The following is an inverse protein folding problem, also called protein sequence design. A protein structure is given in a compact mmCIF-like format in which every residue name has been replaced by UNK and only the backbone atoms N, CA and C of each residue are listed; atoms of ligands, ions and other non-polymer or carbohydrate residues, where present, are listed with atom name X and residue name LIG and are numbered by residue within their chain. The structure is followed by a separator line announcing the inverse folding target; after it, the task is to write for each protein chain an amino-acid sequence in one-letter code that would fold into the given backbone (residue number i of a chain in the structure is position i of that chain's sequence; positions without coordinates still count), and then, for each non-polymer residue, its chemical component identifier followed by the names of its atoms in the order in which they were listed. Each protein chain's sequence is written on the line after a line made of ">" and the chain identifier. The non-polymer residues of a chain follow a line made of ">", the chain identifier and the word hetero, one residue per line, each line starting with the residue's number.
data_IF_173898346285
#
_entry.id   IF_173898346285
#
_cell.length_a   1.000
_cell.length_b   1.000
_cell.length_c   1.000
_cell.angle_alpha   90.00
_cell.angle_beta   90.00
_cell.angle_gamma   90.00
#
_symmetry.space_group_name_H-M   'P 1'
#
loop_
_entity.id
_entity.type
_entity.pdbx_description
1 polymer ?
#
# COMPACT_ATOMS: atom_id res chain seq x y z
N UNK A 1 -7.28 -31.23 6.17
CA UNK A 1 -7.41 -31.29 5.17
C UNK A 1 -6.01 -30.15 4.95
N UNK A 2 -5.49 -28.77 5.38
CA UNK A 2 -4.96 -28.48 4.30
C UNK A 2 -3.35 -28.96 4.71
N UNK A 3 -3.35 -29.56 6.52
CA UNK A 3 -1.99 -29.54 6.96
C UNK A 3 -1.61 -31.41 5.82
N UNK A 4 -2.10 -32.15 5.50
CA UNK A 4 -1.92 -33.34 4.69
C UNK A 4 -1.78 -32.76 3.58
N UNK A 5 -1.87 -31.52 2.86
CA UNK A 5 -1.71 -31.28 1.59
C UNK A 5 -0.27 -30.84 1.69
N UNK A 6 0.46 -30.53 2.33
CA UNK A 6 1.68 -30.15 2.61
C UNK A 6 2.30 -28.27 2.50
N UNK A 7 1.20 -27.80 2.42
CA UNK A 7 1.35 -26.54 3.05
C UNK A 7 1.95 -25.79 4.03
N UNK A 8 2.80 -25.21 3.80
CA UNK A 8 3.56 -24.65 5.13
C UNK A 8 2.39 -23.80 6.03
N UNK A 9 2.58 -23.77 7.12
CA UNK A 9 1.96 -23.75 8.63
C UNK A 9 1.36 -21.99 8.43
N UNK A 10 1.99 -21.10 7.79
CA UNK A 10 1.77 -19.91 7.59
C UNK A 10 0.86 -19.77 6.23
N UNK A 11 0.98 -20.53 5.37
CA UNK A 11 -0.04 -19.88 4.02
C UNK A 11 -1.59 -20.58 4.32
N UNK A 12 -1.87 -21.50 5.61
CA UNK A 12 -2.87 -22.18 5.74
C UNK A 12 -4.37 -21.10 5.89
N UNK A 13 -4.25 -20.37 6.68
CA UNK A 13 -5.39 -18.93 6.78
C UNK A 13 -5.92 -18.44 5.32
N UNK A 14 -4.63 -18.21 4.35
CA UNK A 14 -5.00 -17.77 3.16
C UNK A 14 -5.51 -18.56 2.32
N UNK A 15 -5.13 -19.85 2.17
CA UNK A 15 -5.91 -20.61 1.34
C UNK A 15 -7.08 -21.21 1.84
N UNK A 16 -7.37 -21.38 3.13
CA UNK A 16 -8.30 -21.68 3.41
C UNK A 16 -9.71 -20.52 3.61
N UNK A 17 -9.32 -19.32 3.74
CA UNK A 17 -9.97 -18.17 3.12
C UNK A 17 -10.52 -18.08 1.72
N UNK A 18 -9.48 -18.60 1.06
CA UNK A 18 -9.58 -18.43 -0.27
C UNK A 18 -10.65 -20.11 -1.28
N UNK A 19 -10.58 -20.85 -0.31
CA UNK A 19 -11.16 -22.14 -1.02
C UNK A 19 -13.27 -21.90 -0.42
N UNK A 20 -12.85 -21.02 1.07
CA UNK A 20 -14.12 -20.72 1.50
C UNK A 20 -14.92 -20.06 0.30
N UNK A 21 -14.24 -18.82 -0.16
CA UNK A 21 -14.51 -18.15 -0.69
C UNK A 21 -14.98 -18.58 -2.66
N UNK A 22 -14.45 -19.12 -2.39
CA UNK A 22 -14.94 -20.24 -4.01
C UNK A 22 -16.14 -21.34 -4.31
N UNK A 23 -15.65 -22.14 -2.60
CA UNK A 23 -17.03 -22.82 -2.15
C UNK A 23 -18.48 -22.09 -2.17
N UNK A 24 -18.13 -20.95 -1.55
CA UNK A 24 -19.45 -20.02 -1.06
C UNK A 24 -20.15 -19.03 -2.19
N UNK A 25 -19.41 -19.21 -2.98
CA UNK A 25 -19.41 -18.19 -4.34
C UNK A 25 -19.41 -16.89 -3.92
N UNK A 26 -18.53 -16.25 -2.97
CA UNK A 26 -18.67 -15.01 -2.50
C UNK A 26 -17.05 -14.78 -2.48
N UNK A 27 -17.11 -13.41 -2.60
CA UNK A 27 -15.81 -12.81 -2.51
C UNK A 27 -16.10 -11.63 -1.45
N UNK A 28 -15.14 -12.11 -0.46
CA UNK A 28 -15.27 -11.07 0.86
C UNK A 28 -14.21 -10.60 0.97
N UNK A 29 -14.33 -8.98 1.22
CA UNK A 29 -13.20 -8.05 1.75
C UNK A 29 -12.21 -8.52 3.20
N UNK A 30 -11.24 -8.42 2.88
CA UNK A 30 -10.67 -8.20 4.60
C UNK A 30 -11.30 -7.65 5.51
N UNK A 31 -11.43 -7.99 6.59
CA UNK A 31 -12.18 -7.19 7.79
C UNK A 31 -13.93 -7.30 7.49
N UNK A 32 -14.44 -8.31 6.64
CA UNK A 32 -15.73 -8.77 6.70
C UNK A 32 -16.24 -9.26 7.84
N UNK A 33 -17.37 -9.60 8.44
CA UNK A 33 -17.53 -10.50 9.64
C UNK A 33 -17.39 -11.75 9.75
N UNK A 34 -17.46 -12.12 8.45
CA UNK A 34 -17.60 -13.13 7.74
C UNK A 34 -16.47 -13.93 7.81
N UNK A 35 -15.21 -12.98 7.40
CA UNK A 35 -13.74 -13.56 7.51
C UNK A 35 -13.27 -13.73 8.66
N UNK A 36 -14.11 -13.22 10.38
CA UNK A 36 -13.97 -13.85 11.56
C UNK A 36 -13.89 -14.37 11.94
N UNK A 37 -15.07 -15.77 11.39
CA UNK A 37 -15.10 -17.31 11.35
C UNK A 37 -13.50 -18.05 11.28
N UNK A 38 -12.68 -17.07 10.66
CA UNK A 38 -11.69 -18.07 9.79
C UNK A 38 -10.51 -17.65 10.92
N UNK A 39 -10.66 -16.35 10.90
CA UNK A 39 -9.97 -15.97 11.91
C UNK A 39 -9.71 -16.82 13.49
N UNK A 40 -11.26 -16.83 14.10
CA UNK A 40 -11.13 -17.22 15.01
C UNK A 40 -10.93 -18.82 14.96
N UNK A 41 -11.13 -19.75 14.33
CA UNK A 41 -11.27 -20.69 14.07
C UNK A 41 -9.53 -21.24 13.96
N UNK A 42 -8.67 -20.30 12.95
CA UNK A 42 -7.02 -20.39 13.22
C UNK A 42 -6.37 -20.29 14.17
N UNK A 43 -7.36 -19.13 15.40
CA UNK A 43 -6.72 -18.69 16.69
C UNK A 43 -6.99 -19.78 17.40
N UNK A 44 -7.74 -20.55 17.56
CA UNK A 44 -8.59 -21.55 18.67
C UNK A 44 -7.55 -22.96 18.42
N UNK A 45 -7.37 -23.21 16.76
CA UNK A 45 -7.21 -24.81 16.17
C UNK A 45 -5.40 -24.49 16.35
N UNK A 46 -4.87 -23.29 16.01
CA UNK A 46 -3.20 -23.62 15.93
C UNK A 46 -2.22 -22.57 17.07
N UNK A 47 -1.51 -23.53 17.24
CA UNK A 47 -0.65 -23.28 18.17
C UNK A 47 0.39 -21.68 18.41
N UNK A 48 0.55 -21.37 17.15
CA UNK A 48 1.55 -20.72 17.04
C UNK A 48 1.20 -19.08 16.48
N UNK A 49 0.08 -18.06 16.59
CA UNK A 49 -0.35 -17.31 16.35
C UNK A 49 -0.37 -17.04 14.47
N UNK A 50 -0.18 -17.99 13.71
CA UNK A 50 0.18 -18.26 12.28
C UNK A 50 -0.82 -17.54 11.57
N UNK A 51 -1.67 -17.21 11.96
CA UNK A 51 -3.06 -16.37 11.50
C UNK A 51 -2.25 -14.76 11.47
N UNK A 52 -1.26 -14.37 12.01
CA UNK A 52 -0.71 -12.82 11.84
C UNK A 52 0.40 -12.94 11.60
N UNK A 53 0.93 -13.99 11.33
CA UNK A 53 2.91 -14.09 10.80
C UNK A 53 3.23 -14.36 9.45
N UNK A 54 2.13 -13.69 8.53
CA UNK A 54 2.94 -13.34 6.97
C UNK A 54 3.21 -12.22 7.07
N UNK A 55 4.20 -11.79 5.67
CA UNK A 55 4.63 -10.45 5.45
C UNK A 55 3.63 -9.95 4.09
N UNK A 56 2.46 -9.68 4.57
CA UNK A 56 1.59 -9.53 3.77
C UNK A 56 2.47 -8.03 2.62
N UNK A 57 3.18 -7.16 3.07
CA UNK A 57 4.00 -6.58 2.33
C UNK A 57 5.49 -5.96 2.76
N UNK A 58 5.49 -5.33 2.47
CA UNK A 58 7.10 -4.56 3.15
C UNK A 58 6.80 -2.52 2.88
N UNK A 59 6.93 -1.96 3.95
CA UNK A 59 7.53 -0.71 3.73
C UNK A 59 9.25 -0.08 3.63
N UNK A 60 9.66 1.11 3.37
CA UNK A 60 10.61 1.20 3.92
C UNK A 60 9.75 2.33 4.82
N UNK A 61 10.91 2.48 6.47
CA UNK A 61 10.82 3.69 6.91
C UNK A 61 12.13 5.15 7.13
N UNK A 62 12.28 6.16 6.72
CA UNK A 62 13.16 6.62 6.73
C UNK A 62 13.97 7.26 8.56
N UNK A 63 14.42 6.80 9.30
CA UNK A 63 15.11 7.27 10.49
C UNK A 63 16.44 7.19 10.68
N UNK A 64 16.62 7.61 11.80
CA UNK A 64 18.23 8.23 12.31
C UNK A 64 18.97 7.69 11.32
N UNK A 65 19.19 8.39 10.04
CA UNK A 65 19.77 8.59 8.46
C UNK A 65 19.57 7.56 7.63
N UNK A 66 19.01 6.69 7.82
CA UNK A 66 18.85 4.92 7.37
C UNK A 66 17.38 5.27 6.99
N UNK A 67 17.38 3.58 5.55
CA UNK A 67 16.02 3.49 5.39
C UNK A 67 16.07 1.60 6.13
N UNK A 68 15.32 1.87 6.94
CA UNK A 68 14.75 0.49 7.13
C UNK A 68 13.62 -0.54 6.86
N UNK A 69 14.11 -1.37 6.89
CA UNK A 69 12.37 -2.45 6.62
C UNK A 69 11.40 -2.59 7.85
N UNK A 70 10.23 -2.29 6.88
CA UNK A 70 8.84 -2.84 7.95
C UNK A 70 8.21 -3.61 7.45
N UNK A 71 7.90 -4.64 8.07
CA UNK A 71 6.80 -5.59 7.22
C UNK A 71 5.16 -5.31 7.81
N UNK A 72 5.16 -5.29 6.92
CA UNK A 72 3.07 -5.09 6.89
C UNK A 72 2.82 -6.74 7.84
N UNK A 73 2.24 -7.38 8.52
CA UNK A 73 1.57 -8.41 8.96
C UNK A 73 0.15 -8.87 8.38
N UNK A 74 0.19 -9.71 7.72
CA UNK A 74 -1.59 -10.46 6.98
C UNK A 74 -2.33 -10.75 8.45
N UNK A 75 -3.25 -10.41 8.41
CA UNK A 75 -4.02 -10.00 9.77
C UNK A 75 -5.88 -10.80 9.22
N UNK A 76 -5.76 -11.55 10.14
CA UNK A 76 -7.20 -12.17 9.61
C UNK A 76 -8.10 -11.77 11.18
N UNK A 77 -9.25 -10.95 10.53
CA UNK A 77 -10.26 -10.32 12.02
C UNK A 77 -10.05 -8.90 12.98
N UNK A 78 -9.67 -9.27 13.74
CA UNK A 78 -9.48 -8.24 14.83
C UNK A 78 -8.09 -8.13 15.48
N UNK A 79 -6.88 -8.79 15.73
CA UNK A 79 -6.03 -8.80 16.62
C UNK A 79 -5.63 -7.78 16.77
N UNK A 80 -4.83 -7.27 17.64
CA UNK A 80 -3.63 -6.33 18.27
C UNK A 80 -2.58 -6.09 17.50
N UNK A 81 -2.22 -5.24 16.48
CA UNK A 81 -1.22 -4.93 15.24
C UNK A 81 -0.34 -4.34 16.69
N UNK A 82 1.45 -4.04 16.83
CA UNK A 82 2.06 -3.44 17.57
C UNK A 82 2.47 -3.15 16.07
N UNK A 83 2.72 -1.80 15.64
CA UNK A 83 3.57 -1.35 14.48
C UNK A 83 4.83 -1.25 14.86
N UNK A 84 5.91 -1.37 16.51
CA UNK A 84 7.15 -0.80 16.30
C UNK A 84 7.70 -2.52 16.37
N UNK A 85 6.63 -3.17 16.36
CA UNK A 85 7.49 -4.57 16.00
C UNK A 85 7.54 -5.39 14.86
N UNK A 86 7.20 -4.48 13.88
CA UNK A 86 7.41 -4.68 11.98
C UNK A 86 8.71 -4.31 11.90
N UNK A 87 9.75 -3.59 12.31
CA UNK A 87 10.63 -3.20 12.03
C UNK A 87 11.62 -4.21 11.88
N UNK A 88 12.36 -4.92 10.86
CA UNK A 88 13.26 -5.77 10.60
C UNK A 88 14.71 -5.29 10.79
N UNK A 89 15.28 -5.93 11.56
CA UNK A 89 17.16 -6.13 11.56
C UNK A 89 16.89 -4.37 12.18
N UNK A 90 16.39 -3.42 12.91
CA UNK A 90 16.68 -2.37 13.85
C UNK A 90 16.99 -2.90 15.11
N UNK A 91 18.02 -2.25 15.77
CA UNK A 91 18.47 -2.87 17.39
C UNK A 91 17.16 -2.34 18.25
N UNK A 92 16.91 -3.40 19.46
CA UNK A 92 15.44 -2.70 20.09
C UNK A 92 16.07 -1.28 20.90
N UNK A 93 17.20 -0.96 21.32
CA UNK A 93 17.59 0.32 21.71
C UNK A 93 16.84 1.44 20.72
N UNK A 94 17.02 1.36 19.45
CA UNK A 94 16.97 2.40 18.40
C UNK A 94 15.64 2.63 18.33
N UNK A 95 14.12 1.32 18.34
CA UNK A 95 13.07 1.22 18.28
C UNK A 95 12.72 1.97 19.56
N UNK A 96 13.41 1.67 20.77
CA UNK A 96 12.97 2.76 22.22
C UNK A 96 13.41 4.04 21.63
N UNK A 97 13.86 4.31 21.06
CA UNK A 97 14.85 5.94 20.70
C UNK A 97 13.62 6.63 19.69
N UNK A 98 12.85 5.67 18.88
CA UNK A 98 12.00 6.21 18.63
C UNK A 98 10.34 6.30 19.18
N UNK A 99 10.09 5.09 19.95
CA UNK A 99 9.05 5.44 21.17
C UNK A 99 8.92 6.07 21.53
N UNK A 100 10.06 7.02 22.44
CA UNK A 100 10.67 7.59 23.18
C UNK A 100 10.56 9.53 22.47
N UNK A 101 10.09 9.75 21.32
CA UNK A 101 10.19 10.84 20.36
C UNK A 101 8.64 11.16 20.49
N UNK A 102 7.97 11.76 20.64
CA UNK A 102 6.59 11.56 20.62
C UNK A 102 6.05 12.01 19.08
N UNK A 103 7.07 13.10 18.18
CA UNK A 103 6.99 13.94 17.21
C UNK A 103 7.19 12.32 16.09
N UNK A 104 8.43 11.65 16.66
CA UNK A 104 9.16 10.31 15.71
C UNK A 104 7.97 9.31 15.77
N UNK A 105 7.58 9.09 16.47
CA UNK A 105 6.47 8.19 16.76
C UNK A 105 4.90 7.94 16.31
N UNK A 106 4.69 9.78 16.05
CA UNK A 106 3.20 10.01 15.40
C UNK A 106 3.53 9.56 14.18
N UNK A 107 5.05 10.20 13.33
CA UNK A 107 5.12 10.19 12.28
C UNK A 107 5.19 8.73 11.44
N UNK A 108 5.97 7.85 12.80
CA UNK A 108 5.85 6.45 12.35
C UNK A 108 4.60 6.07 12.05
N UNK A 109 4.02 6.16 12.62
CA UNK A 109 2.43 5.41 13.35
C UNK A 109 1.46 5.88 12.21
N UNK A 110 1.79 7.34 11.87
CA UNK A 110 1.03 7.50 10.36
C UNK A 110 1.44 6.66 9.32
N UNK A 111 2.77 6.61 8.98
CA UNK A 111 3.39 6.08 7.98
C UNK A 111 2.88 4.41 7.81
N UNK A 112 3.46 3.77 9.18
CA UNK A 112 2.59 2.48 9.00
C UNK A 112 0.90 2.06 8.57
N UNK A 113 0.12 2.97 9.04
CA UNK A 113 -1.19 3.46 8.76
C UNK A 113 -1.26 3.35 7.35
N UNK A 114 -0.66 4.26 6.82
CA UNK A 114 -0.78 3.93 5.32
C UNK A 114 -0.49 3.48 4.78
N UNK A 115 1.05 2.35 4.56
CA UNK A 115 1.64 1.48 4.15
C UNK A 115 0.84 0.09 4.55
N UNK A 116 0.21 -0.04 5.66
CA UNK A 116 -0.50 -1.23 6.01
C UNK A 116 -1.91 -1.04 5.52
N UNK A 117 -2.61 -0.14 5.25
CA UNK A 117 -3.74 0.41 4.82
C UNK A 117 -3.99 -0.05 3.05
N UNK A 118 -2.78 0.29 2.35
CA UNK A 118 -2.59 0.07 0.94
C UNK A 118 -2.33 -1.21 0.67
N UNK A 119 -2.00 -1.98 1.48
CA UNK A 119 -1.42 -3.30 1.14
C UNK A 119 -3.14 -4.08 1.18
N UNK A 120 -3.79 -3.73 2.15
CA UNK A 120 -5.08 -4.30 2.30
C UNK A 120 -6.06 -3.60 1.77
N UNK A 121 -6.28 -2.85 1.19
CA UNK A 121 -7.18 -2.06 0.27
C UNK A 121 -6.91 -2.76 -0.73
N UNK A 122 -5.26 -2.85 -1.50
CA UNK A 122 -5.20 -3.65 -2.82
C UNK A 122 -5.65 -4.93 -3.14
N UNK A 123 -5.11 -5.42 -2.23
CA UNK A 123 -5.98 -7.29 -2.33
C UNK A 123 -7.37 -6.97 -1.86
N UNK A 124 -8.08 -6.29 -1.08
CA UNK A 124 -9.26 -6.35 -1.33
C UNK A 124 -10.01 -5.98 -2.72
N UNK A 125 -9.39 -5.03 -3.32
CA UNK A 125 -9.73 -4.74 -4.75
C UNK A 125 -9.58 -5.64 -5.56
N UNK A 126 -8.30 -6.31 -5.61
CA UNK A 126 -7.43 -7.35 -5.97
C UNK A 126 -8.45 -8.62 -6.10
N UNK A 127 -9.37 -8.81 -5.19
CA UNK A 127 -10.11 -9.89 -4.79
C UNK A 127 -11.92 -9.47 -5.68
N UNK A 128 -11.94 -8.22 -5.47
CA UNK A 128 -13.21 -7.76 -6.55
C UNK A 128 -13.25 -7.52 -7.79
N UNK A 129 -11.90 -7.28 -8.42
CA UNK A 129 -10.90 -7.44 -9.90
C UNK A 129 -11.06 -8.92 -10.16
N UNK A 130 -11.44 -9.66 -9.87
CA UNK A 130 -10.96 -10.71 -9.63
C UNK A 130 -12.31 -11.72 -10.09
N UNK A 131 -13.44 -11.61 -9.72
CA UNK A 131 -14.85 -11.65 -9.83
C UNK A 131 -15.24 -10.89 -11.60
N UNK A 132 -15.27 -9.80 -11.30
CA UNK A 132 -14.78 -8.36 -12.45
C UNK A 132 -13.89 -7.37 -13.02
N UNK A 133 -13.38 -8.26 -14.07
CA UNK A 133 -11.79 -7.24 -14.07
C UNK A 133 -12.20 -5.97 -14.95
N UNK A 134 -12.01 -4.82 -14.25
CA UNK A 134 -12.00 -3.56 -14.49
C UNK A 134 -10.46 -3.00 -14.66
N UNK A 135 -10.69 -1.77 -15.69
CA UNK A 135 -9.87 -0.84 -15.94
C UNK A 135 -9.02 0.00 -14.33
N UNK A 136 -9.93 -0.08 -13.46
CA UNK A 136 -9.56 0.41 -12.00
C UNK A 136 -8.66 -0.41 -11.48
N UNK A 137 -8.97 -1.80 -11.52
CA UNK A 137 -8.39 -2.64 -10.65
C UNK A 137 -6.84 -2.81 -11.65
N UNK A 138 -6.49 -2.99 -12.77
CA UNK A 138 -5.38 -2.86 -13.26
C UNK A 138 -4.37 -1.31 -13.01
N UNK A 139 -5.14 -0.41 -13.01
CA UNK A 139 -4.42 0.36 -12.48
C UNK A 139 -4.10 0.66 -11.18
N UNK A 140 -4.74 0.00 -9.89
CA UNK A 140 -4.39 -0.18 -8.57
C UNK A 140 -3.50 -1.15 -8.55
N UNK A 141 -3.07 -2.06 -9.58
CA UNK A 141 -2.75 -3.24 -9.31
C UNK A 141 -1.09 -2.54 -9.84
N UNK A 142 -1.15 -1.67 -10.72
CA UNK A 142 0.04 -1.07 -11.38
C UNK A 142 0.79 -0.18 -10.12
N UNK A 143 0.11 0.37 -9.39
CA UNK A 143 0.10 1.67 -8.13
C UNK A 143 1.07 0.95 -7.39
N UNK A 144 0.61 -0.10 -6.97
CA UNK A 144 1.16 -0.79 -6.47
C UNK A 144 2.37 -1.62 -6.55
N UNK A 145 2.82 -1.93 -7.55
CA UNK A 145 3.80 -2.60 -8.22
C UNK A 145 5.00 -1.60 -8.14
N UNK A 146 4.61 -0.23 -8.58
CA UNK A 146 5.33 0.86 -8.37
C UNK A 146 5.74 1.41 -7.32
N UNK A 147 5.03 1.00 -5.91
CA UNK A 147 5.35 1.39 -4.43
C UNK A 147 6.18 0.67 -4.17
N UNK A 148 6.30 -0.88 -4.70
CA UNK A 148 7.14 -1.87 -4.04
C UNK A 148 8.30 -1.65 -5.09
N UNK A 149 8.38 -1.54 -5.76
CA UNK A 149 10.03 -0.85 -6.34
C UNK A 149 10.94 0.12 -5.64
N UNK A 150 9.99 0.93 -5.56
CA UNK A 150 10.54 2.21 -4.85
C UNK A 150 10.69 1.71 -3.55
N UNK A 151 10.05 1.04 -2.33
CA UNK A 151 10.23 0.26 -1.94
C UNK A 151 11.52 -0.52 -1.63
N UNK A 152 12.19 -1.28 -2.75
CA UNK A 152 12.86 -2.07 -3.42
C UNK A 152 14.32 -1.14 -3.49
N UNK A 153 13.82 -0.16 -4.01
CA UNK A 153 14.85 0.82 -4.20
C UNK A 153 15.57 1.83 -3.00
N UNK A 154 14.97 1.96 -2.18
CA UNK A 154 15.14 2.37 -0.68
C UNK A 154 15.94 1.43 0.32
N UNK A 155 15.17 0.55 0.07
CA UNK A 155 16.46 -0.88 0.55
C UNK A 155 17.14 -1.43 0.11
N UNK A 156 17.82 -0.72 -1.02
CA UNK A 156 18.96 -1.23 -1.36
C UNK A 156 20.23 -0.20 -0.95
N UNK A 157 21.53 -1.05 -1.36
CA UNK A 157 22.50 -0.55 -0.57
C UNK A 157 23.72 -0.40 -1.61
N UNK A 158 23.65 1.24 -1.97
CA UNK A 158 23.13 1.91 -1.94
C UNK A 158 21.65 2.17 -1.95
N UNK A 159 20.55 3.26 -1.54
CA UNK A 159 19.75 3.41 -1.56
C UNK A 159 19.32 4.25 -2.82
N UNK A 160 18.73 4.03 -3.96
CA UNK A 160 18.74 4.24 -5.93
C UNK A 160 17.52 4.96 -5.80
N UNK A 161 17.77 6.65 -6.66
CA UNK A 161 17.25 7.22 -6.86
C UNK A 161 16.05 6.68 -7.98
N UNK A 162 15.96 5.56 -8.08
CA UNK A 162 14.88 4.83 -9.07
C UNK A 162 13.15 5.21 -7.94
N UNK A 163 13.64 4.84 -6.74
CA UNK A 163 12.76 5.24 -5.69
C UNK A 163 11.90 6.18 -5.77
N UNK A 164 12.59 7.45 -6.23
CA UNK A 164 11.69 8.87 -6.79
C UNK A 164 10.69 8.86 -7.65
N UNK A 165 11.77 8.37 -8.98
CA UNK A 165 10.66 7.76 -10.12
C UNK A 165 9.19 7.31 -10.18
N UNK A 166 10.04 5.69 -9.39
CA UNK A 166 8.90 4.78 -9.03
C UNK A 166 7.42 5.09 -8.18
N UNK A 167 7.90 6.58 -6.91
CA UNK A 167 6.97 6.84 -6.44
C UNK A 167 6.25 8.13 -6.98
N UNK A 168 6.52 8.75 -8.44
CA UNK A 168 5.84 9.80 -8.88
C UNK A 168 5.09 9.01 -9.81
N UNK A 169 5.23 7.67 -10.23
CA UNK A 169 4.85 6.76 -11.27
C UNK A 169 4.03 6.09 -10.37
N UNK A 170 3.70 5.77 -9.38
CA UNK A 170 2.89 5.32 -8.17
C UNK A 170 1.67 6.80 -8.02
N UNK A 171 1.55 7.80 -7.71
CA UNK A 171 1.36 9.07 -7.91
C UNK A 171 0.45 9.03 -8.97
N UNK A 172 0.82 8.92 -10.06
CA UNK A 172 0.32 9.45 -11.22
C UNK A 172 -0.54 8.26 -11.55
N UNK A 173 -0.27 7.06 -11.31
CA UNK A 173 -1.29 5.90 -11.34
C UNK A 173 -2.26 5.77 -10.85
N UNK A 174 -2.24 6.02 -9.13
CA UNK A 174 -3.35 5.97 -8.67
C UNK A 174 -4.44 7.18 -8.61
N UNK A 175 -3.66 8.53 -8.79
CA UNK A 175 -4.69 9.74 -9.11
C UNK A 175 -5.73 9.09 -10.49
N UNK A 176 -4.78 8.78 -11.58
CA UNK A 176 -5.56 8.46 -12.50
C UNK A 176 -6.82 7.05 -12.32
N UNK A 177 -6.61 5.95 -11.81
CA UNK A 177 -7.24 5.24 -11.38
C UNK A 177 -8.35 5.92 -10.18
N UNK A 178 -8.24 7.21 -9.48
CA UNK A 178 -9.87 7.78 -8.96
C UNK A 178 -10.44 8.19 -10.02
N UNK A 179 -9.91 8.74 -10.80
CA UNK A 179 -10.17 9.74 -12.04
C UNK A 179 -11.04 9.01 -13.03
N UNK A 180 -10.64 7.65 -13.30
CA UNK A 180 -11.43 6.84 -14.04
C UNK A 180 -12.74 6.39 -13.34
N UNK A 181 -12.72 6.03 -12.06
CA UNK A 181 -14.09 5.58 -11.35
C UNK A 181 -14.82 6.45 -11.13
N UNK A 182 -14.57 7.73 -10.66
CA UNK A 182 -15.74 8.73 -10.30
C UNK A 182 -15.67 9.86 -11.23
N UNK A 183 -14.97 10.36 -11.95
CA UNK A 183 -15.69 11.18 -13.29
C UNK A 183 -15.77 10.30 -14.57
N UNK A 184 -15.50 8.92 -14.75
CA UNK A 184 -15.86 8.82 -16.06
C UNK A 184 -14.99 8.64 -16.92
N UNK A 185 -13.66 8.61 -16.69
CA UNK A 185 -12.66 9.36 -17.62
C UNK A 185 -12.16 7.57 -18.20
N UNK A 186 -11.06 8.04 -19.44
CA UNK A 186 -10.62 6.58 -19.91
C UNK A 186 -9.33 7.15 -20.04
N UNK A 187 -8.16 5.80 -20.15
CA UNK A 187 -6.77 6.04 -19.64
C UNK A 187 -6.65 6.94 -20.90
N UNK A 188 -6.82 6.60 -22.35
CA UNK A 188 -7.21 7.56 -23.59
C UNK A 188 -7.47 9.26 -23.54
N UNK A 189 -8.58 9.10 -22.92
CA UNK A 189 -8.62 11.01 -21.99
C UNK A 189 -7.88 11.03 -21.68
N UNK A 190 -7.30 10.69 -20.61
CA UNK A 190 -6.39 10.85 -19.46
C UNK A 190 -4.92 11.17 -20.13
N UNK A 191 -4.21 10.04 -21.10
CA UNK A 191 -3.52 10.34 -21.58
C UNK A 191 -3.04 11.77 -22.25
N UNK A 192 -4.17 12.10 -22.88
CA UNK A 192 -4.36 13.68 -24.00
C UNK A 192 -4.40 14.50 -23.63
N UNK A 193 -4.98 14.81 -22.31
CA UNK A 193 -5.65 16.02 -21.41
C UNK A 193 -4.12 16.29 -20.83
N UNK A 194 -3.78 14.97 -19.85
CA UNK A 194 -2.69 15.14 -18.70
C UNK A 194 -1.12 14.72 -19.28
N UNK A 195 -1.58 13.80 -19.80
CA UNK A 195 -0.58 12.85 -19.78
C UNK A 195 0.29 12.43 -18.85
N UNK A 196 1.44 12.72 -18.60
CA UNK A 196 2.35 12.70 -17.01
C UNK A 196 2.05 13.60 -16.32
N UNK A 197 1.59 15.03 -16.67
CA UNK A 197 1.67 16.00 -15.17
C UNK A 197 1.05 15.63 -14.19
N UNK A 198 1.84 15.96 -12.83
CA UNK A 198 0.67 15.42 -12.18
C UNK A 198 0.25 16.91 -11.49
N UNK A 199 0.50 18.21 -11.37
CA UNK A 199 -0.24 19.37 -10.82
C UNK A 199 -1.75 19.55 -11.57
N UNK A 200 -2.16 19.10 -13.47
CA UNK A 200 -2.91 18.83 -13.56
C UNK A 200 -3.96 17.96 -13.16
N UNK A 201 -3.77 16.75 -13.13
CA UNK A 201 -4.23 15.39 -12.60
C UNK A 201 -4.62 15.82 -11.08
N UNK A 202 -3.75 16.24 -10.59
CA UNK A 202 -4.06 16.89 -9.07
C UNK A 202 -5.16 18.01 -8.97
N UNK A 203 -5.75 18.69 -10.17
CA UNK A 203 -6.51 20.06 -9.89
C UNK A 203 -7.55 19.17 -10.58
N UNK A 204 -7.94 17.77 -11.26
CA UNK A 204 -8.29 17.39 -11.69
C UNK A 204 -9.48 16.22 -10.19
N UNK A 205 -8.23 15.92 -9.54
CA UNK A 205 -8.34 15.05 -8.09
C UNK A 205 -9.15 15.95 -7.19
N UNK A 206 -8.97 17.41 -7.07
CA UNK A 206 -9.91 18.37 -6.26
C UNK A 206 -11.55 18.20 -6.21
N UNK A 207 -11.94 17.63 -7.87
CA UNK A 207 -13.63 17.71 -8.02
C UNK A 207 -13.87 16.39 -7.51
N UNK A 208 -13.28 15.63 -6.82
CA UNK A 208 -13.69 14.15 -6.48
C UNK A 208 -13.17 14.24 -4.48
N UNK A 209 -12.06 14.75 -4.57
CA UNK A 209 -11.74 15.19 -3.18
C UNK A 209 -11.24 16.00 -2.67
N UNK A 210 -12.07 17.64 -2.24
CA UNK A 210 -11.76 18.65 -2.44
C UNK A 210 -10.15 18.91 -1.24
N UNK A 211 -9.80 18.11 -0.19
CA UNK A 211 -8.42 18.12 0.63
C UNK A 211 -8.32 16.82 0.48
N UNK A 212 -7.22 16.75 -0.80
CA UNK A 212 -6.08 15.54 -1.02
C UNK A 212 -5.84 15.18 0.07
N UNK A 213 -5.28 15.97 1.33
CA UNK A 213 -3.97 15.65 1.87
C UNK A 213 -2.90 16.16 1.81
N UNK A 214 -2.75 16.38 0.37
CA UNK A 214 -1.58 17.03 -0.42
C UNK A 214 -1.56 18.64 -1.13
N UNK A 215 -0.32 19.24 -1.10
CA UNK A 215 -0.54 20.02 -1.57
C UNK A 215 0.31 20.10 -3.11
N UNK A 216 0.26 21.45 -4.10
CA UNK A 216 0.88 21.24 -5.48
C UNK A 216 2.52 21.56 -5.44
N UNK A 217 2.96 22.17 -4.08
CA UNK A 217 4.02 22.20 -3.58
C UNK A 217 4.77 21.10 -3.49
N UNK A 218 4.15 20.54 -2.70
CA UNK A 218 4.68 18.46 -2.44
C UNK A 218 4.98 18.06 -3.65
N UNK A 219 4.24 18.11 -4.81
CA UNK A 219 4.43 17.48 -5.71
C UNK A 219 5.72 17.79 -6.65
N UNK A 220 6.64 18.94 -6.09
CA UNK A 220 7.47 19.87 -6.70
C UNK A 220 8.53 19.15 -6.65
N UNK A 221 8.63 17.80 -5.26
CA UNK A 221 9.76 16.97 -5.09
C UNK A 221 9.72 16.14 -6.75
N UNK A 222 9.14 15.93 -7.23
CA UNK A 222 9.11 14.77 -8.69
C UNK A 222 9.91 15.42 -9.62
N UNK A 223 10.69 15.21 -10.10
CA UNK A 223 10.92 15.56 -11.23
C UNK A 223 10.27 15.15 -12.51
N UNK A 224 10.30 16.36 -13.51
CA UNK A 224 10.08 16.44 -14.75
C UNK A 224 9.69 15.06 -15.33
N UNK A 225 9.19 14.79 -16.39
CA UNK A 225 9.43 13.09 -16.66
C UNK A 225 10.13 13.26 -17.98
N UNK A 226 11.04 14.70 -18.50
CA UNK A 226 11.76 14.72 -19.17
C UNK A 226 13.26 14.25 -18.50
N UNK A 227 13.13 14.97 -17.16
CA UNK A 227 14.30 14.31 -16.76
C UNK A 227 14.85 13.31 -15.85
N UNK A 228 13.95 12.93 -16.39
CA UNK A 228 14.06 10.93 -15.91
C UNK A 228 15.70 10.55 -16.32
N UNK A 229 16.14 11.18 -17.70
CA UNK A 229 17.14 11.01 -18.00
C UNK A 229 18.99 11.66 -17.39
N UNK A 230 18.18 12.26 -16.16
CA UNK A 230 18.97 13.32 -16.04
C UNK A 230 19.87 12.39 -14.52
N UNK A 231 20.97 13.22 -14.06
CA UNK A 231 21.55 12.88 -12.63
C UNK A 231 20.47 12.91 -11.52
N UNK A 232 19.31 11.84 -10.81
CA UNK A 232 18.44 12.34 -9.76
C UNK A 232 19.44 12.37 -8.21
N UNK A 233 18.83 13.47 -7.64
CA UNK A 233 19.97 13.31 -6.80
C UNK A 233 19.33 12.39 -5.93
N UNK A 234 20.21 11.70 -5.31
CA UNK A 234 20.46 10.56 -4.17
C UNK A 234 20.39 10.96 -2.87
N UNK A 235 20.04 11.99 -2.32
CA UNK A 235 19.30 12.78 -1.53
C UNK A 235 18.62 11.72 -0.43
N UNK A 236 19.20 11.07 0.67
CA UNK A 236 17.99 10.19 1.20
C UNK A 236 16.64 11.07 1.28
N UNK A 237 16.83 12.61 1.84
CA UNK A 237 15.44 13.35 2.57
C UNK A 237 14.57 12.79 1.77
N UNK A 238 14.94 13.30 -0.16
CA UNK A 238 14.33 13.65 -1.11
C UNK A 238 13.69 12.49 -1.58
N UNK A 239 14.51 11.17 -1.64
CA UNK A 239 13.98 9.94 -1.60
C UNK A 239 13.15 9.51 -0.63
N UNK A 240 12.86 10.05 0.67
CA UNK A 240 11.50 9.60 1.84
C UNK A 240 10.50 10.60 1.25
N UNK A 241 10.81 11.41 1.27
CA UNK A 241 9.85 12.55 1.01
C UNK A 241 8.69 12.51 -0.45
N UNK A 242 9.36 11.74 -1.15
CA UNK A 242 8.82 11.54 -2.43
C UNK A 242 8.30 10.33 -2.45
N UNK A 243 8.71 9.32 -1.65
CA UNK A 243 8.00 7.88 -1.03
C UNK A 243 6.95 8.23 -0.02
N UNK A 244 7.23 8.80 0.84
CA UNK A 244 6.20 9.18 1.90
C UNK A 244 4.75 9.70 1.76
N UNK A 245 5.08 11.19 0.34
CA UNK A 245 3.87 11.11 -0.19
C UNK A 245 3.29 10.13 -1.03
N UNK A 246 4.13 9.27 -1.86
CA UNK A 246 3.38 8.37 -2.63
C UNK A 246 2.98 7.77 -1.78
N UNK A 247 2.99 7.04 -0.78
CA UNK A 247 2.04 6.32 -0.43
C UNK A 247 1.32 6.65 0.35
N UNK A 248 0.99 8.00 0.92
CA UNK A 248 0.04 8.82 1.41
C UNK A 248 -1.02 9.07 0.16
N UNK A 249 -0.29 9.58 -0.90
CA UNK A 249 -1.88 9.52 -2.05
C UNK A 249 -1.94 8.33 -2.61
N UNK A 250 -1.36 7.19 -2.63
CA UNK A 250 -1.75 6.00 -2.99
C UNK A 250 -2.95 5.92 -1.70
N UNK A 251 -2.78 5.64 -0.29
CA UNK A 251 -3.20 5.23 0.30
C UNK A 251 -4.82 5.85 0.51
N UNK A 252 -4.92 7.09 -0.06
CA UNK A 252 -6.03 7.72 -0.31
C UNK A 252 -6.94 7.18 -1.50
N UNK A 253 -6.30 7.02 -2.49
CA UNK A 253 -6.76 6.68 -3.57
C UNK A 253 -7.37 5.05 -3.62
N UNK A 254 -6.77 4.26 -2.62
CA UNK A 254 -7.55 3.36 -2.81
C UNK A 254 -8.38 3.29 -2.14
N UNK A 255 -8.40 3.81 -0.74
CA UNK A 255 -9.63 3.95 0.42
C UNK A 255 -10.78 4.88 -0.52
N UNK A 256 -10.64 5.75 -1.79
CA UNK A 256 -11.77 5.93 -2.13
C UNK A 256 -12.07 4.84 -3.29
N UNK A 257 -11.50 4.53 -4.24
CA UNK A 257 -11.67 3.35 -4.95
C UNK A 257 -12.38 2.35 -3.90
N UNK A 258 -11.94 1.47 -3.07
CA UNK A 258 -12.37 -0.01 -2.41
C UNK A 258 -13.84 0.56 -1.95
N UNK A 259 -14.46 2.08 -1.48
CA UNK A 259 -14.85 2.50 -0.63
C UNK A 259 -16.29 2.44 -2.22
N UNK A 260 -16.60 2.75 -2.31
CA UNK A 260 -17.25 2.96 -4.14
C UNK A 260 -17.21 1.29 -4.17
N UNK A 261 -16.26 0.28 -4.39
CA UNK A 261 -16.56 -0.78 -4.81
C UNK A 261 -17.34 -1.38 -3.61
N UNK A 262 -17.32 -0.96 -2.78
CA UNK A 262 -18.16 -1.87 -1.85
C UNK A 262 -19.37 -1.55 -1.86
N UNK A 263 -19.76 -0.31 -1.83
CA UNK A 263 -21.16 0.42 -1.89
C UNK A 263 -21.97 0.02 -3.38
N UNK A 264 -21.39 -0.96 -4.51
CA UNK A 264 -22.01 -1.36 -5.22
C UNK A 264 -22.10 -2.86 -5.75
N UNK A 265 -21.53 -3.09 -4.37
CA UNK A 265 -22.32 -4.65 -4.27
C UNK A 265 -23.24 -5.31 -3.45
#
# INVERSE_FOLDING_TARGET
>A
MLATEGLIPERRPSEAFRRWCIESQQSLAFGAEATKVIAEWFSRNTTYGLHIRQPFGRAAFYWDMAFVEVVMPLVYGRPQIFPLKQFRNVPPYLVQRLASSPDSLEAYLQHFSNAYGVFVMEENIRRLDETKPSAVGQFVMAASRQLSSATAALLSSPPSAKALEDSRLAVEIAIKAVLILKLGHTDATLQKQFSHRLVPLRTELLKVKPDPGFTEAELAIYPDVSARYGDLSNDRANLWKGYELALRVVAMSLEIIESELLATQ
#
